data_IF_834791451490
#
_entry.id   IF_834791451490
#
_cell.length_a   1.000
_cell.length_b   1.000
_cell.length_c   1.000
_cell.angle_alpha   90.00
_cell.angle_beta   90.00
_cell.angle_gamma   90.00
#
_symmetry.space_group_name_H-M   'P 1'
#
loop_
_entity.id
_entity.type
_entity.pdbx_description
1 polymer ?
#
# COMPACT_ATOMS: atom_id res chain seq x y z
N UNK A 1 -28.34 -5.71 -10.37
CA UNK A 1 -27.31 -6.32 -9.60
C UNK A 1 -26.28 -5.50 -9.43
N UNK A 2 -25.95 -4.31 -9.04
CA UNK A 2 -24.59 -3.56 -9.14
C UNK A 2 -24.09 -4.76 -8.68
N UNK A 3 -23.00 -5.27 -9.22
CA UNK A 3 -21.68 -5.50 -8.44
C UNK A 3 -20.44 -4.30 -7.93
N UNK A 4 -20.78 -4.70 -5.97
CA UNK A 4 -20.06 -4.03 -5.25
C UNK A 4 -18.52 -4.72 -5.93
N UNK A 5 -17.86 -3.80 -6.92
CA UNK A 5 -16.23 -4.35 -6.89
C UNK A 5 -15.72 -4.08 -5.30
N UNK A 6 -15.22 -5.20 -4.80
CA UNK A 6 -14.62 -5.27 -3.40
C UNK A 6 -13.89 -3.85 -3.19
N UNK A 7 -14.17 -3.01 -2.66
CA UNK A 7 -13.10 -2.08 -1.89
C UNK A 7 -13.10 -2.84 -0.83
N UNK A 8 -12.57 -4.01 -0.92
CA UNK A 8 -11.59 -5.03 0.11
C UNK A 8 -10.09 -4.27 -0.35
N UNK A 9 -9.28 -3.77 0.77
CA UNK A 9 -8.00 -3.03 0.31
C UNK A 9 -7.07 -4.50 0.22
N UNK A 10 -6.38 -4.37 -0.41
CA UNK A 10 -5.23 -5.40 -1.16
C UNK A 10 -4.78 -6.52 -0.09
N UNK A 11 -5.06 -6.25 1.16
CA UNK A 11 -4.51 -7.18 2.43
C UNK A 11 -5.30 -7.68 3.43
N UNK A 12 -6.66 -7.85 2.82
CA UNK A 12 -7.76 -8.79 3.74
C UNK A 12 -6.92 -9.78 3.82
N UNK A 13 -6.39 -10.36 3.01
CA UNK A 13 -6.06 -11.91 3.16
C UNK A 13 -4.85 -11.83 3.60
N UNK A 14 -4.18 -10.98 4.42
CA UNK A 14 -2.39 -11.07 4.78
C UNK A 14 -2.75 -10.87 6.39
N UNK A 15 -3.54 -10.92 7.39
CA UNK A 15 -3.81 -11.19 8.94
C UNK A 15 -2.78 -11.01 9.66
N UNK A 16 -1.63 -12.07 9.52
CA UNK A 16 -0.36 -12.10 10.02
C UNK A 16 0.76 -10.81 9.53
N UNK A 17 0.61 -10.81 8.68
CA UNK A 17 1.73 -9.13 8.07
C UNK A 17 1.23 -8.13 8.55
N UNK A 18 -0.15 -7.95 8.71
CA UNK A 18 -0.75 -6.80 8.88
C UNK A 18 -0.68 -6.91 10.65
N UNK A 19 -0.73 -7.89 11.62
CA UNK A 19 -0.56 -7.88 13.08
C UNK A 19 0.89 -7.64 13.62
N UNK A 20 2.22 -8.07 12.59
CA UNK A 20 3.41 -7.86 12.70
C UNK A 20 3.70 -6.30 12.61
N UNK A 21 3.28 -5.84 11.81
CA UNK A 21 3.17 -3.73 11.41
C UNK A 21 2.63 -3.41 12.09
N UNK A 22 1.40 -4.10 13.00
CA UNK A 22 0.75 -3.19 14.01
C UNK A 22 1.79 -3.14 14.92
N UNK A 23 2.21 -4.25 15.50
CA UNK A 23 3.20 -4.57 16.69
C UNK A 23 4.34 -3.96 16.62
N UNK A 24 5.11 -3.90 15.20
CA UNK A 24 6.51 -2.57 15.29
C UNK A 24 6.31 -1.44 15.17
N UNK A 25 5.34 -1.12 14.01
CA UNK A 25 5.28 0.30 13.60
C UNK A 25 4.51 1.25 14.45
N UNK A 26 3.04 0.22 14.96
CA UNK A 26 2.57 1.63 15.37
C UNK A 26 2.80 1.00 17.19
N UNK A 27 2.84 0.24 17.96
CA UNK A 27 3.47 -0.01 19.56
C UNK A 27 4.75 -0.44 19.42
N UNK A 28 5.57 0.25 18.77
CA UNK A 28 7.28 0.27 18.36
C UNK A 28 7.94 -0.67 19.34
N UNK A 29 7.14 -1.99 19.24
CA UNK A 29 7.59 -3.06 19.75
C UNK A 29 8.54 -3.46 18.67
N UNK A 30 10.06 -3.82 19.47
CA UNK A 30 11.24 -4.61 19.25
C UNK A 30 10.61 -5.72 18.43
N UNK A 31 11.18 -6.16 16.72
CA UNK A 31 10.84 -7.31 16.08
C UNK A 31 10.85 -8.42 16.33
N UNK A 32 12.22 -8.32 17.33
CA UNK A 32 12.15 -10.28 18.04
C UNK A 32 11.31 -10.44 18.59
N UNK A 33 10.63 -9.46 19.49
CA UNK A 33 9.74 -9.38 20.85
C UNK A 33 8.01 -9.89 19.90
N UNK A 34 7.83 -8.89 18.68
CA UNK A 34 6.46 -9.14 18.02
C UNK A 34 6.33 -10.38 17.09
N UNK A 35 7.85 -10.78 17.14
CA UNK A 35 7.64 -11.99 16.29
C UNK A 35 7.07 -13.31 17.12
N UNK A 36 8.15 -13.30 18.30
CA UNK A 36 7.94 -14.34 19.52
C UNK A 36 6.25 -14.08 20.44
N UNK A 37 5.94 -12.78 20.57
CA UNK A 37 4.62 -13.06 20.30
C UNK A 37 3.10 -13.19 19.53
N UNK A 38 3.74 -13.37 18.45
CA UNK A 38 2.96 -14.16 17.28
C UNK A 38 3.31 -15.30 17.01
N UNK A 39 4.35 -15.84 17.59
CA UNK A 39 4.65 -17.41 17.44
C UNK A 39 5.73 -17.64 16.74
N UNK A 40 6.22 -16.86 15.58
CA UNK A 40 7.16 -17.22 14.80
C UNK A 40 8.34 -16.73 14.21
N UNK A 41 8.94 -17.55 13.35
CA UNK A 41 10.23 -17.35 13.66
C UNK A 41 10.83 -15.95 13.34
N UNK A 42 12.02 -15.58 13.79
CA UNK A 42 12.86 -13.72 13.37
C UNK A 42 12.76 -13.96 11.38
N UNK A 43 12.90 -14.58 10.75
CA UNK A 43 13.22 -14.79 9.48
C UNK A 43 11.65 -14.97 8.47
N UNK A 44 10.89 -15.48 9.18
CA UNK A 44 9.36 -15.16 8.53
C UNK A 44 9.06 -13.95 9.13
N UNK A 45 9.10 -12.95 10.42
CA UNK A 45 8.86 -11.91 10.90
C UNK A 45 9.24 -10.81 9.44
N UNK A 46 10.83 -11.35 9.38
CA UNK A 46 11.42 -9.87 8.71
C UNK A 46 10.46 -10.26 7.14
N UNK A 47 10.44 -11.26 6.62
CA UNK A 47 9.57 -11.78 5.40
C UNK A 47 8.13 -10.88 5.43
N UNK A 48 7.20 -10.84 6.30
CA UNK A 48 6.48 -10.30 6.14
C UNK A 48 5.86 -8.96 6.35
N UNK A 49 6.97 -8.50 7.05
CA UNK A 49 7.42 -7.24 7.17
C UNK A 49 7.71 -6.30 5.25
N UNK A 50 8.25 -6.69 5.05
CA UNK A 50 9.14 -6.25 4.05
C UNK A 50 7.92 -6.75 2.66
N UNK A 51 7.03 -7.73 2.73
CA UNK A 51 6.43 -7.53 1.57
C UNK A 51 5.08 -6.41 1.90
N UNK A 52 4.80 -6.56 3.30
CA UNK A 52 3.70 -5.75 3.36
C UNK A 52 4.02 -4.12 3.21
N UNK A 53 5.17 -3.61 3.57
CA UNK A 53 5.94 -2.69 3.31
C UNK A 53 6.21 -1.95 2.13
N UNK A 54 6.25 -3.39 1.02
CA UNK A 54 6.19 -2.87 -0.72
C UNK A 54 5.24 -2.91 -1.56
N UNK A 55 4.33 -3.73 -0.81
CA UNK A 55 2.93 -3.60 -1.42
C UNK A 55 2.28 -2.21 -0.78
N UNK A 56 2.05 -1.88 0.04
CA UNK A 56 1.58 -0.45 0.91
C UNK A 56 2.35 0.94 -0.23
N UNK A 57 3.83 0.49 -0.39
CA UNK A 57 4.46 1.63 -1.06
C UNK A 57 3.95 1.48 -2.67
N UNK A 58 3.38 0.37 -3.15
CA UNK A 58 3.12 0.56 -4.40
C UNK A 58 2.23 1.39 -4.52
N UNK A 59 0.52 0.78 -3.53
CA UNK A 59 -0.77 1.28 -3.49
C UNK A 59 -0.70 2.45 -3.25
N UNK A 60 0.25 3.34 -2.53
CA UNK A 60 0.46 5.33 -2.50
C UNK A 60 1.52 5.26 -3.67
N UNK A 61 1.86 4.62 -4.19
CA UNK A 61 2.67 5.46 -5.19
C UNK A 61 1.51 5.69 -6.64
N UNK A 62 0.32 4.30 -6.60
CA UNK A 62 -0.71 4.43 -7.41
C UNK A 62 -1.85 5.98 -7.58
N UNK A 63 -2.35 5.83 -5.80
CA UNK A 63 -3.16 6.40 -4.75
C UNK A 63 -2.51 7.58 -5.84
N UNK A 64 -0.72 8.57 -5.90
CA UNK A 64 -0.36 9.54 -5.78
C UNK A 64 -0.63 9.91 -7.46
N UNK A 65 -0.31 9.03 -8.57
CA UNK A 65 -0.32 9.20 -9.85
C UNK A 65 -2.02 9.23 -10.54
N UNK A 66 -2.84 8.44 -9.44
CA UNK A 66 -4.18 8.18 -9.92
C UNK A 66 -4.68 10.13 -9.66
N UNK A 67 -3.66 10.51 -8.10
CA UNK A 67 -4.25 12.07 -8.24
C UNK A 67 -3.37 13.26 -8.59
N UNK A 68 -2.78 13.03 -9.96
CA UNK A 68 -2.11 13.64 -10.64
C UNK A 68 -3.08 13.85 -11.55
N UNK A 69 -3.45 15.42 -11.79
CA UNK A 69 -4.46 15.99 -12.95
C UNK A 69 -3.60 15.63 -14.01
N UNK A 70 -4.12 15.21 -15.08
CA UNK A 70 -3.37 15.29 -16.60
C UNK A 70 -2.32 16.65 -16.53
N UNK A 71 -1.59 16.33 -17.52
CA UNK A 71 -0.96 17.96 -17.52
C UNK A 71 -1.98 18.21 -18.73
N UNK A 72 -2.29 19.61 -18.92
CA UNK A 72 -2.60 20.15 -19.67
C UNK A 72 -2.00 20.76 -20.45
N UNK A 73 -1.87 19.76 -22.06
CA UNK A 73 -1.30 19.82 -23.18
C UNK A 73 -2.54 21.18 -23.54
N UNK A 74 -1.69 22.67 -23.61
CA UNK A 74 -2.32 23.65 -24.44
C UNK A 74 -1.59 23.06 -25.99
N UNK A 75 -2.49 22.64 -26.65
CA UNK A 75 -2.97 22.67 -27.86
C UNK A 75 -3.57 24.09 -28.11
N UNK A 76 -3.84 25.35 -27.74
CA UNK A 76 -4.46 26.64 -28.10
C UNK A 76 -3.27 26.49 -29.53
N UNK A 77 -3.94 25.91 -30.76
CA UNK A 77 -3.31 26.27 -32.56
C UNK A 77 -4.32 27.40 -32.21
N UNK A 78 -3.71 28.16 -32.48
CA UNK A 78 -4.43 29.41 -32.89
C UNK A 78 -5.41 28.95 -34.36
N UNK A 79 -6.35 28.79 -34.50
CA UNK A 79 -7.04 29.36 -35.93
C UNK A 79 -7.18 30.03 -35.81
N UNK A 80 -6.10 31.21 -36.37
CA UNK A 80 -6.48 32.27 -37.40
C UNK A 80 -6.32 32.27 -38.69
N UNK A 81 -7.97 32.45 -39.39
CA UNK A 81 -7.50 32.50 -40.40
C UNK A 81 -8.33 33.73 -40.84
N UNK A 82 -7.87 34.72 -41.29
CA UNK A 82 -8.80 35.86 -42.07
C UNK A 82 -10.36 36.15 -41.94
#
# INVERSE_FOLDING_TARGET
MTCACAETSAYADAPMARAMFNRVEVMKQPRTLAASALGIAPGDATYLLSGLREDVAKDFVLLLDAKRPPAKTNYEKEISDE
#
